data_IF_577068192271
#
_entry.id   IF_577068192271
#
_cell.length_a   1.000
_cell.length_b   1.000
_cell.length_c   1.000
_cell.angle_alpha   90.00
_cell.angle_beta   90.00
_cell.angle_gamma   90.00
#
_symmetry.space_group_name_H-M   'P 1'
#
loop_
_entity.id
_entity.type
_entity.pdbx_description
1 polymer ?
#
# COMPACT_ATOMS: atom_id res chain seq x y z
N UNK A 1 10.95 8.44 -9.25
CA UNK A 1 9.68 8.27 -9.00
C UNK A 1 8.68 8.13 -7.36
N UNK A 2 7.72 8.93 -6.89
CA UNK A 2 7.49 8.85 -5.91
C UNK A 2 5.74 8.36 -6.08
N UNK A 3 5.28 7.16 -5.73
CA UNK A 3 4.09 6.77 -5.45
C UNK A 3 3.46 7.32 -4.49
N UNK A 4 2.16 7.75 -4.52
CA UNK A 4 1.07 8.48 -3.53
C UNK A 4 -0.11 7.35 -3.54
N UNK A 5 0.28 6.77 -2.29
CA UNK A 5 -0.79 5.02 -2.15
C UNK A 5 -1.84 5.46 -2.39
N UNK A 6 -2.38 6.72 -2.11
CA UNK A 6 -3.97 6.72 -2.62
C UNK A 6 -4.28 7.33 -3.96
N UNK A 7 -3.27 8.05 -4.82
CA UNK A 7 -3.59 8.35 -6.09
C UNK A 7 -2.96 7.90 -6.72
N UNK A 8 -1.88 6.47 -6.92
CA UNK A 8 -1.31 6.30 -7.75
C UNK A 8 -0.68 7.23 -9.03
N UNK A 9 -0.35 8.46 -8.50
CA UNK A 9 0.05 9.40 -8.87
C UNK A 9 1.64 9.44 -8.10
N UNK A 10 2.27 9.51 -9.49
CA UNK A 10 3.71 9.19 -9.10
C UNK A 10 4.71 10.81 -9.03
N UNK A 11 5.13 11.15 -8.12
CA UNK A 11 6.38 12.52 -7.90
C UNK A 11 7.77 11.70 -8.13
N UNK A 12 8.48 12.98 -8.92
CA UNK A 12 9.48 12.43 -9.73
C UNK A 12 10.94 13.41 -8.71
N UNK A 13 11.77 13.10 -8.41
CA UNK A 13 12.59 13.71 -7.49
C UNK A 13 13.79 13.38 -8.03
N UNK A 14 14.24 13.91 -9.34
CA UNK A 14 15.22 13.93 -9.68
C UNK A 14 16.64 14.67 -9.53
N UNK A 15 16.78 16.13 -8.85
CA UNK A 15 17.02 16.39 -8.10
C UNK A 15 18.21 16.33 -6.80
N UNK A 16 17.20 15.75 -5.73
CA UNK A 16 17.37 15.64 -4.70
C UNK A 16 18.79 14.27 -4.49
N UNK A 17 18.99 13.36 -5.40
CA UNK A 17 20.27 12.48 -5.36
C UNK A 17 21.84 12.48 -6.40
N UNK A 18 21.81 14.23 -6.63
CA UNK A 18 22.76 15.06 -7.53
C UNK A 18 23.25 15.46 -6.01
N UNK A 19 24.31 15.19 -5.60
CA UNK A 19 25.48 15.92 -5.35
C UNK A 19 26.68 16.49 -6.01
N UNK A 20 26.33 17.68 -6.71
CA UNK A 20 27.87 18.51 -7.22
C UNK A 20 29.02 18.74 -6.33
N UNK A 21 29.72 18.16 -7.09
CA UNK A 21 31.37 18.43 -6.46
C UNK A 21 32.03 19.14 -7.25
N UNK A 22 33.53 19.92 -6.53
CA UNK A 22 34.64 20.77 -7.10
C UNK A 22 35.06 20.35 -8.25
N UNK A 23 34.76 21.10 -9.10
CA UNK A 23 36.17 20.63 -10.68
C UNK A 23 34.65 19.88 -11.82
N UNK A 24 33.71 20.25 -11.54
CA UNK A 24 32.31 20.20 -12.22
C UNK A 24 31.98 18.43 -12.36
N UNK A 25 32.11 18.23 -11.27
CA UNK A 25 31.86 16.59 -11.17
C UNK A 25 30.52 16.38 -10.46
N UNK A 26 29.56 15.57 -10.74
CA UNK A 26 28.70 15.07 -9.93
C UNK A 26 28.45 13.25 -9.69
N UNK A 27 27.97 13.40 -8.10
CA UNK A 27 27.61 12.03 -7.73
C UNK A 27 26.49 12.40 -7.78
N UNK A 28 25.84 10.83 -7.72
CA UNK A 28 24.94 10.46 -7.51
C UNK A 28 24.58 9.82 -6.16
N UNK A 29 24.06 10.15 -5.37
CA UNK A 29 23.94 9.63 -3.81
C UNK A 29 22.49 9.33 -3.69
N UNK A 30 21.80 7.82 -3.37
CA UNK A 30 20.76 7.38 -2.94
C UNK A 30 21.28 7.32 -0.92
N UNK A 31 20.26 8.24 -0.58
CA UNK A 31 20.34 8.26 0.85
C UNK A 31 18.93 8.56 1.17
N UNK A 32 18.64 7.71 2.39
CA UNK A 32 17.72 7.99 3.35
C UNK A 32 17.40 9.19 3.58
N UNK A 33 17.90 10.02 3.65
CA UNK A 33 17.86 11.37 4.32
C UNK A 33 16.94 12.44 2.94
N UNK A 34 17.27 12.24 1.61
CA UNK A 34 17.17 12.52 0.51
C UNK A 34 15.15 12.27 0.69
N UNK A 35 15.00 11.00 1.21
CA UNK A 35 13.99 10.58 0.64
C UNK A 35 12.69 11.47 1.90
N UNK A 36 13.58 11.86 2.87
CA UNK A 36 12.67 12.52 4.21
C UNK A 36 12.20 14.20 3.86
N UNK A 37 12.63 14.34 2.80
CA UNK A 37 12.74 15.62 2.54
C UNK A 37 11.76 16.04 1.59
N UNK A 38 10.97 14.99 0.46
CA UNK A 38 10.00 15.36 -0.18
C UNK A 38 8.80 16.34 0.17
N UNK A 39 8.72 17.69 -0.49
CA UNK A 39 7.22 18.67 -0.82
C UNK A 39 6.71 18.39 -2.21
N UNK A 40 5.68 17.10 -1.95
CA UNK A 40 5.02 17.30 -3.12
C UNK A 40 3.51 18.40 -3.36
N UNK A 41 3.48 18.82 -4.29
CA UNK A 41 2.88 20.08 -4.59
C UNK A 41 1.51 19.94 -3.78
N UNK A 42 0.57 20.55 -3.60
CA UNK A 42 -0.96 20.38 -3.64
C UNK A 42 -1.61 19.98 -4.16
N UNK A 43 -1.79 19.63 -5.61
CA UNK A 43 -2.29 18.84 -6.46
C UNK A 43 -2.11 17.61 -5.98
N UNK A 44 -0.84 17.42 -5.26
CA UNK A 44 -0.90 16.11 -5.10
C UNK A 44 -1.42 14.83 -3.80
N UNK A 45 -2.47 16.49 -2.95
CA UNK A 45 -3.53 16.00 -1.67
C UNK A 45 -4.44 14.78 -2.14
N UNK A 46 -4.76 13.92 -1.63
CA UNK A 46 -5.76 12.72 -2.09
C UNK A 46 -7.14 13.10 -2.34
N UNK A 47 -7.52 14.36 -1.80
CA UNK A 47 -8.49 14.99 -2.05
C UNK A 47 -8.72 16.17 -2.52
N UNK A 48 -7.92 16.45 -3.79
CA UNK A 48 -7.45 17.50 -4.90
C UNK A 48 -7.28 18.65 -3.94
N UNK A 49 -6.68 18.71 -2.96
CA UNK A 49 -6.14 19.53 -1.69
C UNK A 49 -6.60 21.24 -2.22
N UNK A 50 -7.54 21.43 -1.29
CA UNK A 50 -7.24 23.03 -1.05
C UNK A 50 -6.42 23.20 -0.20
N UNK A 51 -5.37 24.28 -0.93
CA UNK A 51 -4.12 24.93 -0.37
C UNK A 51 -4.26 26.69 -0.46
N UNK A 52 -4.87 27.21 1.04
CA UNK A 52 -5.20 27.89 1.31
C UNK A 52 -4.24 28.82 1.76
N UNK A 53 -3.13 27.65 2.39
CA UNK A 53 -1.91 28.50 3.06
C UNK A 53 -0.25 27.67 2.61
N UNK A 54 0.89 27.93 2.57
CA UNK A 54 2.69 27.29 2.76
C UNK A 54 1.98 26.15 3.50
N UNK A 55 1.34 26.06 4.61
CA UNK A 55 1.05 24.87 5.45
C UNK A 55 -0.13 23.95 5.01
N UNK A 56 -0.41 23.96 4.15
CA UNK A 56 -1.25 23.04 3.43
C UNK A 56 -0.16 22.06 2.11
N UNK A 57 1.22 22.44 2.18
CA UNK A 57 1.88 21.30 1.94
C UNK A 57 2.14 20.00 2.27
N UNK A 58 2.54 19.00 1.60
CA UNK A 58 2.75 17.59 2.21
C UNK A 58 4.07 17.21 2.27
N UNK A 59 4.16 16.76 3.24
CA UNK A 59 5.40 16.07 2.98
C UNK A 59 5.41 14.74 2.89
N UNK A 60 6.80 13.72 2.47
CA UNK A 60 6.38 12.71 2.61
C UNK A 60 7.97 12.08 3.48
N UNK A 61 7.69 11.39 4.04
CA UNK A 61 8.50 10.22 4.65
C UNK A 61 9.12 8.94 4.23
N UNK A 62 9.49 8.21 4.20
CA UNK A 62 9.75 7.07 3.96
C UNK A 62 8.96 5.95 5.20
N UNK A 63 8.51 5.06 4.78
CA UNK A 63 7.97 3.91 5.40
C UNK A 63 8.57 2.63 5.52
N UNK A 64 9.40 2.79 6.28
CA UNK A 64 10.43 1.74 6.76
C UNK A 64 9.78 0.03 7.20
N UNK A 65 8.39 0.07 7.18
CA UNK A 65 7.50 -1.03 7.45
C UNK A 65 6.81 -1.53 6.34
N UNK A 66 7.24 -1.04 5.28
CA UNK A 66 7.03 -1.29 3.76
C UNK A 66 8.68 -2.02 2.89
N UNK A 67 8.55 -3.18 2.21
CA UNK A 67 9.58 -3.28 1.38
C UNK A 67 9.42 -2.33 0.22
N UNK A 68 10.74 -2.05 0.09
CA UNK A 68 10.91 -1.46 -1.02
C UNK A 68 10.73 -2.80 -2.55
N UNK A 69 10.20 -2.50 -3.81
CA UNK A 69 10.23 -3.01 -5.04
C UNK A 69 10.85 -2.42 -5.86
N UNK A 70 10.83 -3.27 -7.20
CA UNK A 70 11.07 -3.32 -8.60
C UNK A 70 9.69 -3.37 -8.85
N UNK A 71 8.83 -2.39 -10.09
CA UNK A 71 8.04 -2.78 -11.36
C UNK A 71 8.20 -1.95 -12.39
N UNK A 72 8.17 -2.33 -13.34
CA UNK A 72 8.65 -1.85 -14.89
C UNK A 72 9.99 -1.29 -14.86
N UNK A 73 10.82 -2.03 -14.57
CA UNK A 73 12.50 -1.52 -13.97
C UNK A 73 12.37 0.18 -13.11
N UNK A 74 11.85 0.43 -12.25
CA UNK A 74 11.41 1.66 -11.30
C UNK A 74 11.71 1.20 -9.89
N UNK A 75 12.73 1.53 -9.34
CA UNK A 75 12.92 1.18 -7.84
C UNK A 75 11.21 2.02 -6.94
N UNK A 76 10.70 1.50 -6.19
CA UNK A 76 9.30 1.95 -6.00
C UNK A 76 9.90 1.79 -4.38
N UNK A 77 9.83 3.08 -3.83
CA UNK A 77 9.52 2.96 -2.06
C UNK A 77 8.76 3.67 -1.43
N UNK A 78 7.94 2.91 -0.74
CA UNK A 78 6.74 3.11 0.02
C UNK A 78 7.14 4.27 0.81
N UNK A 79 6.04 5.24 0.73
CA UNK A 79 6.33 6.62 1.99
C UNK A 79 5.13 6.75 2.25
N UNK A 80 5.07 7.46 3.56
CA UNK A 80 4.09 8.18 4.43
C UNK A 80 3.82 9.68 4.39
N UNK A 81 2.73 10.02 3.89
CA UNK A 81 2.32 11.51 3.64
C UNK A 81 2.02 12.27 4.71
N UNK A 82 2.43 12.84 5.69
CA UNK A 82 1.90 14.15 5.96
C UNK A 82 2.10 15.52 6.05
N UNK A 83 1.31 16.40 6.88
CA UNK A 83 1.14 17.91 6.62
C UNK A 83 2.44 18.55 7.56
N UNK A 84 2.66 19.91 7.18
CA UNK A 84 3.84 20.61 7.82
C UNK A 84 3.78 20.71 9.04
N UNK A 85 2.71 20.64 10.13
CA UNK A 85 2.02 19.80 11.44
C UNK A 85 2.09 18.55 11.64
N UNK A 86 2.48 18.04 10.55
CA UNK A 86 2.63 16.52 11.19
C UNK A 86 1.52 15.83 11.14
N UNK A 87 -0.05 16.03 10.90
CA UNK A 87 -0.88 15.60 10.38
C UNK A 87 -1.26 14.44 9.52
N UNK A 88 -1.59 13.66 9.94
CA UNK A 88 -1.68 11.93 8.49
C UNK A 88 -2.71 13.01 7.68
N UNK A 89 -1.89 12.46 6.15
CA UNK A 89 -2.78 12.97 5.09
C UNK A 89 -2.90 11.63 4.38
N UNK A 90 -2.70 10.56 4.72
CA UNK A 90 -2.39 9.08 4.34
C UNK A 90 -3.17 8.55 5.26
N UNK A 91 -3.91 7.23 4.98
CA UNK A 91 -4.38 5.95 5.58
C UNK A 91 -3.09 5.19 5.98
N UNK A 92 -2.06 5.06 5.85
CA UNK A 92 -1.13 4.20 6.12
C UNK A 92 -0.04 5.37 7.81
N UNK A 93 -0.39 6.80 7.74
CA UNK A 93 0.51 7.39 8.68
C UNK A 93 -0.83 6.73 10.35
N UNK A 94 -1.71 6.99 9.64
CA UNK A 94 -3.16 6.66 10.23
C UNK A 94 -3.35 5.60 11.19
N UNK A 95 -2.85 4.44 10.63
CA UNK A 95 -2.52 3.20 11.06
C UNK A 95 -1.15 3.23 11.26
N UNK A 96 -0.11 3.40 11.28
CA UNK A 96 1.65 3.41 11.78
C UNK A 96 0.90 4.09 13.32
N UNK A 97 0.43 5.05 13.39
CA UNK A 97 0.13 5.65 14.65
C UNK A 97 -0.69 5.14 15.72
N UNK A 98 -1.90 4.46 15.02
CA UNK A 98 -2.68 3.35 16.06
C UNK A 98 -1.86 2.46 16.48
N UNK A 99 -1.70 1.67 15.37
CA UNK A 99 -0.34 0.55 16.25
C UNK A 99 0.62 0.84 17.46
N UNK A 100 1.16 2.04 17.34
CA UNK A 100 2.11 2.51 17.88
C UNK A 100 1.37 3.08 19.76
N UNK A 101 -0.37 3.45 19.07
CA UNK A 101 -0.78 3.61 20.50
C UNK A 101 -1.34 3.02 21.11
N UNK A 102 -1.58 1.57 20.43
CA UNK A 102 -2.03 0.55 21.21
C UNK A 102 -0.86 -0.35 21.65
N UNK A 103 0.55 -0.48 20.82
CA UNK A 103 1.79 -1.09 21.59
C UNK A 103 1.61 -0.69 23.06
N UNK A 104 1.93 1.07 23.15
CA UNK A 104 1.98 1.70 24.41
C UNK A 104 0.84 1.13 25.49
N UNK A 105 -0.45 0.99 24.97
CA UNK A 105 -1.46 0.57 26.24
C UNK A 105 -1.43 -1.05 26.29
N UNK A 106 -1.14 -1.92 25.42
CA UNK A 106 -1.13 -2.96 26.11
C UNK A 106 0.19 -3.77 27.11
N UNK A 107 1.51 -2.79 26.73
CA UNK A 107 2.40 -3.11 27.21
C UNK A 107 2.45 -2.50 29.04
N UNK A 108 1.51 -1.22 28.77
CA UNK A 108 0.52 -1.03 30.28
C UNK A 108 0.27 -1.98 30.91
N UNK A 109 -0.86 -2.97 30.24
CA UNK A 109 -1.75 -4.07 30.56
C UNK A 109 -0.64 -5.12 31.03
N UNK A 110 0.52 -5.19 30.32
CA UNK A 110 1.10 -6.59 30.54
C UNK A 110 1.66 -6.39 31.83
N UNK A 111 2.38 -5.21 32.20
CA UNK A 111 2.88 -5.13 33.51
C UNK A 111 1.85 -5.04 34.88
N UNK A 112 0.61 -4.79 34.34
CA UNK A 112 -0.42 -5.17 35.74
C UNK A 112 -0.74 -6.59 35.56
N UNK A 113 -0.21 -7.59 34.85
CA UNK A 113 -0.25 -8.85 35.19
C UNK A 113 1.24 -9.45 35.08
N UNK A 114 2.33 -8.46 35.76
CA UNK A 114 3.62 -8.79 36.33
C UNK A 114 4.40 -9.08 34.94
N UNK A 115 3.85 -8.95 33.77
CA UNK A 115 4.86 -9.06 32.61
C UNK A 115 5.74 -8.22 32.82
N UNK A 116 7.27 -8.23 32.51
CA UNK A 116 8.22 -7.28 32.45
C UNK A 116 9.48 -7.51 31.39
N UNK A 117 9.31 -8.86 30.91
CA UNK A 117 10.19 -8.93 29.32
C UNK A 117 9.89 -8.42 28.47
N UNK A 118 8.55 -8.48 28.42
CA UNK A 118 8.15 -7.64 26.73
C UNK A 118 7.87 -6.51 26.32
N UNK A 119 8.90 -6.13 25.25
CA UNK A 119 9.76 -4.98 25.09
C UNK A 119 8.50 -3.98 24.23
N UNK A 120 7.45 -5.15 23.11
CA UNK A 120 6.79 -4.43 22.20
C UNK A 120 5.60 -5.08 22.20
N UNK A 121 4.10 -4.89 22.05
CA UNK A 121 3.42 -5.59 21.28
C UNK A 121 2.98 -4.85 19.60
N UNK A 122 3.04 -6.01 19.03
CA UNK A 122 2.70 -5.67 17.43
C UNK A 122 0.89 -6.27 17.25
N UNK A 123 0.50 -5.58 16.84
CA UNK A 123 -1.13 -5.72 15.84
C UNK A 123 -0.93 -6.14 14.50
N UNK A 124 -1.68 -7.48 14.37
CA UNK A 124 -1.61 -7.96 12.70
C UNK A 124 -2.56 -7.74 12.40
N UNK A 125 -2.85 -7.01 11.01
CA UNK A 125 -4.21 -7.10 10.48
C UNK A 125 -4.14 -7.49 8.93
N UNK A 126 -5.34 -8.44 8.64
CA UNK A 126 -5.17 -8.91 6.82
C UNK A 126 -6.39 -8.63 6.57
N UNK A 127 -6.48 -8.06 5.47
CA UNK A 127 -7.35 -7.13 4.22
C UNK A 127 -7.38 -8.11 3.72
N UNK A 128 -8.89 -8.72 3.31
CA UNK A 128 -9.26 -9.67 2.83
C UNK A 128 -10.16 -8.96 1.38
N UNK A 129 -10.05 -9.74 0.33
CA UNK A 129 -10.42 -9.39 -0.88
C UNK A 129 -10.64 -11.07 -1.57
N UNK A 130 -12.37 -10.44 -2.00
CA UNK A 130 -13.29 -11.49 -2.33
C UNK A 130 -13.41 -11.23 -3.69
N UNK A 131 -12.87 -12.37 -4.62
CA UNK A 131 -13.10 -12.22 -6.25
C UNK A 131 -13.69 -13.71 -7.35
N UNK A 132 -14.05 -13.74 -8.30
CA UNK A 132 -14.35 -14.69 -8.84
C UNK A 132 -13.53 -14.74 -10.38
N UNK A 133 -13.51 -15.76 -10.57
CA UNK A 133 -12.34 -15.91 -11.85
C UNK A 133 -13.84 -15.90 -12.98
N UNK A 134 -13.94 -15.67 -14.13
CA UNK A 134 -14.13 -15.47 -14.94
C UNK A 134 -13.73 -15.90 -16.11
N UNK A 135 -14.03 -16.93 -16.89
CA UNK A 135 -13.28 -16.92 -18.18
C UNK A 135 -12.89 -16.10 -19.31
N UNK A 136 -12.00 -15.91 -19.29
CA UNK A 136 -12.07 -14.23 -20.55
C UNK A 136 -12.70 -14.53 -22.06
N UNK A 137 -13.24 -15.54 -22.56
CA UNK A 137 -13.78 -15.50 -23.34
C UNK A 137 -15.52 -15.63 -23.03
N UNK A 138 -15.85 -15.59 -21.95
CA UNK A 138 -16.73 -15.59 -21.79
C UNK A 138 -17.25 -13.79 -20.63
N UNK A 139 -16.27 -13.89 -20.70
CA UNK A 139 -16.17 -11.95 -20.26
C UNK A 139 -16.27 -10.86 -21.27
N UNK A 140 -15.52 -11.65 -22.23
CA UNK A 140 -15.52 -10.48 -23.81
C UNK A 140 -16.87 -10.81 -24.07
N UNK A 141 -18.13 -11.37 -24.24
CA UNK A 141 -19.21 -11.22 -24.89
C UNK A 141 -19.94 -10.84 -23.61
N UNK A 142 -19.54 -10.24 -22.83
CA UNK A 142 -20.32 -9.64 -21.42
C UNK A 142 -20.34 -7.73 -21.16
N UNK A 143 -20.97 -7.54 -22.05
CA UNK A 143 -21.20 -5.77 -21.76
C UNK A 143 -21.12 -5.02 -20.11
N UNK A 144 -21.82 -5.90 -19.38
CA UNK A 144 -22.65 -5.47 -18.32
C UNK A 144 -21.14 -5.76 -17.70
N UNK A 145 -20.07 -6.69 -17.66
CA UNK A 145 -19.07 -6.92 -16.73
C UNK A 145 -17.78 -5.94 -17.04
N UNK A 146 -18.18 -6.38 -18.59
CA UNK A 146 -16.45 -4.80 -19.34
C UNK A 146 -17.17 -3.75 -18.74
N UNK A 147 -17.74 -2.93 -18.56
CA UNK A 147 -17.79 -1.20 -18.62
C UNK A 147 -18.37 -1.51 -16.96
N UNK A 148 -18.88 -1.77 -16.11
CA UNK A 148 -19.27 -2.16 -14.45
C UNK A 148 -18.48 -2.73 -13.69
N UNK A 149 -18.07 -4.00 -14.07
CA UNK A 149 -17.43 -4.66 -12.98
C UNK A 149 -18.12 -5.41 -12.38
N UNK A 150 -19.66 -5.61 -13.00
CA UNK A 150 -20.95 -6.48 -12.16
C UNK A 150 -21.73 -6.98 -13.07
N UNK A 151 -22.58 -7.80 -12.55
CA UNK A 151 -23.84 -8.40 -13.42
C UNK A 151 -24.61 -7.46 -13.21
N UNK A 152 -24.89 -6.50 -14.07
CA UNK A 152 -26.70 -6.19 -14.66
C UNK A 152 -27.63 -6.98 -14.63
N UNK A 153 -27.69 -7.62 -15.43
CA UNK A 153 -28.63 -8.50 -16.07
C UNK A 153 -28.87 -9.97 -15.71
N UNK A 154 -29.24 -11.02 -15.58
CA UNK A 154 -29.60 -12.22 -15.11
C UNK A 154 -28.81 -12.70 -14.24
N UNK A 155 -28.40 -14.24 -13.98
CA UNK A 155 -28.37 -14.79 -12.86
C UNK A 155 -26.48 -13.69 -12.39
N UNK A 156 -26.50 -14.01 -10.83
CA UNK A 156 -25.37 -13.37 -10.42
C UNK A 156 -24.00 -14.77 -10.37
N UNK A 157 -23.29 -14.62 -9.79
CA UNK A 157 -21.94 -15.91 -9.83
C UNK A 157 -22.58 -17.03 -9.43
N UNK A 158 -22.50 -18.24 -9.88
CA UNK A 158 -23.07 -19.76 -9.35
C UNK A 158 -22.58 -19.85 -7.99
N UNK A 159 -21.32 -19.51 -7.31
CA UNK A 159 -21.13 -19.03 -6.11
C UNK A 159 -21.26 -18.38 -5.12
N UNK A 160 -21.79 -17.93 -4.02
CA UNK A 160 -21.25 -16.81 -3.52
C UNK A 160 -21.20 -16.98 -2.05
N UNK A 161 -21.01 -16.74 -1.01
CA UNK A 161 -20.63 -16.76 0.21
C UNK A 161 -21.44 -17.90 1.53
N UNK A 162 -22.71 -18.67 0.55
CA UNK A 162 -23.31 -19.80 0.88
C UNK A 162 -22.53 -20.32 1.49
N UNK A 163 -23.15 -21.25 2.92
CA UNK A 163 -22.23 -22.05 3.33
C UNK A 163 -21.19 -22.54 3.85
N UNK A 164 -20.45 -21.70 3.52
CA UNK A 164 -18.77 -21.41 3.97
C UNK A 164 -18.09 -22.00 3.08
N UNK A 165 -18.40 -21.54 1.26
CA UNK A 165 -17.93 -22.22 0.45
C UNK A 165 -16.35 -21.21 0.15
N UNK A 166 -16.53 -20.64 0.15
CA UNK A 166 -14.78 -19.92 -0.19
C UNK A 166 -14.13 -20.50 0.85
N UNK A 167 -14.56 -21.02 2.38
CA UNK A 167 -13.54 -21.51 3.00
C UNK A 167 -13.05 -22.74 3.15
N UNK A 168 -14.56 -24.02 3.07
CA UNK A 168 -14.42 -25.18 2.63
C UNK A 168 -14.36 -25.72 1.72
N UNK A 169 -14.50 -24.85 0.43
CA UNK A 169 -14.88 -25.70 -1.03
C UNK A 169 -13.74 -26.63 -1.83
N UNK A 170 -13.68 -27.22 -2.35
CA UNK A 170 -12.76 -27.45 -3.12
C UNK A 170 -12.61 -26.75 -4.01
N UNK A 171 -10.90 -25.96 -4.37
CA UNK A 171 -10.29 -25.90 -5.26
C UNK A 171 -9.93 -26.60 -6.51
N UNK A 172 -10.58 -26.03 -7.24
CA UNK A 172 -10.58 -26.59 -8.67
C UNK A 172 -8.89 -26.27 -9.05
N UNK A 173 -7.68 -27.63 -9.79
CA UNK A 173 -6.49 -27.24 -10.55
C UNK A 173 -6.16 -25.79 -10.94
N UNK A 174 -7.03 -25.47 -11.60
CA UNK A 174 -6.53 -24.10 -12.60
C UNK A 174 -6.79 -23.24 -11.91
N UNK A 175 -7.77 -23.14 -10.81
CA UNK A 175 -7.51 -21.63 -9.71
C UNK A 175 -6.54 -21.77 -8.91
N UNK A 176 -6.32 -23.01 -8.17
CA UNK A 176 -4.97 -23.69 -7.94
C UNK A 176 -3.83 -22.75 -8.12
N UNK A 177 -3.45 -22.82 -9.64
CA UNK A 177 -2.64 -22.85 -10.31
C UNK A 177 -2.36 -21.02 -10.47
N UNK A 178 -3.60 -20.38 -10.45
CA UNK A 178 -3.51 -19.17 -10.83
C UNK A 178 -3.12 -18.50 -9.30
N UNK A 179 -3.75 -19.03 -8.82
CA UNK A 179 -3.53 -18.48 -6.84
C UNK A 179 -1.88 -18.40 -6.63
N UNK A 180 -1.40 -19.57 -6.98
CA UNK A 180 0.20 -19.63 -7.04
C UNK A 180 0.62 -18.73 -7.24
N UNK A 181 0.79 -18.22 -8.98
CA UNK A 181 1.20 -17.45 -9.66
C UNK A 181 0.90 -16.40 -8.81
N UNK A 182 -0.16 -15.81 -8.61
CA UNK A 182 -0.34 -14.76 -8.34
C UNK A 182 -0.10 -13.93 -7.21
N UNK A 183 0.63 -15.38 -6.03
CA UNK A 183 0.90 -15.19 -4.91
C UNK A 183 2.73 -14.66 -5.22
N UNK A 184 3.25 -15.32 -5.92
CA UNK A 184 5.21 -14.81 -6.30
C UNK A 184 5.02 -13.86 -7.39
N UNK A 185 3.55 -13.03 -8.08
CA UNK A 185 3.78 -11.85 -8.78
C UNK A 185 3.82 -11.32 -7.54
N UNK A 186 2.62 -10.95 -6.28
CA UNK A 186 2.53 -10.42 -5.74
C UNK A 186 4.02 -10.33 -4.74
N UNK A 187 4.67 -11.18 -4.23
CA UNK A 187 5.77 -11.07 -3.19
C UNK A 187 7.10 -10.67 -3.86
N UNK A 188 6.87 -10.90 -5.28
CA UNK A 188 8.22 -9.49 -6.39
C UNK A 188 8.00 -8.30 -5.68
N UNK A 189 6.87 -7.80 -5.58
CA UNK A 189 6.03 -6.52 -5.48
C UNK A 189 6.74 -6.39 -4.02
N UNK A 190 6.80 -7.21 -2.87
CA UNK A 190 6.85 -6.94 -1.45
C UNK A 190 5.73 -6.88 -0.69
N UNK A 191 4.22 -7.37 -1.17
CA UNK A 191 3.28 -7.75 -1.16
C UNK A 191 3.25 -9.05 -0.17
N UNK A 192 3.11 -9.27 0.99
CA UNK A 192 3.10 -10.44 1.48
C UNK A 192 1.70 -10.91 1.93
N UNK A 193 0.79 -11.36 0.44
CA UNK A 193 0.00 -11.75 0.32
C UNK A 193 -0.32 -13.43 0.34
N UNK A 194 -1.52 -14.28 0.68
CA UNK A 194 -1.79 -15.48 0.43
C UNK A 194 -3.21 -15.42 -0.35
N UNK A 195 -2.99 -16.10 -1.35
CA UNK A 195 -4.41 -15.91 -2.18
C UNK A 195 -4.95 -17.45 -1.80
#
# INVERSE_FOLDING_TARGET
HWFQPMTGVTAEKHDSFISPKPGGKVIMEFSGKELIQGEPDASSFPSGGLRATFEARGYTAWDATSYAFIKDGVLCIPTVFLSYGGEALDQKTALLRSMEAINRQALRVLKLFGNSDVTSVKTTVGPEREYFLVDQAMFDKRKDLIYTGRTLFGAKAPKGQELDDHYFGAIKPRVAAFMKELNEELWKLGVLAKT
#
